data_IF_700576622594
#
_entry.id   IF_700576622594
#
_cell.length_a   1.000
_cell.length_b   1.000
_cell.length_c   1.000
_cell.angle_alpha   90.00
_cell.angle_beta   90.00
_cell.angle_gamma   90.00
#
_symmetry.space_group_name_H-M   'P 1'
#
loop_
_entity.id
_entity.type
_entity.pdbx_description
1 polymer ?
#
# COMPACT_ATOMS: atom_id res chain seq x y z
N UNK A 1 -11.62 6.61 5.00
CA UNK A 1 -9.97 6.55 5.38
C UNK A 1 -9.99 7.90 6.06
N UNK A 2 -8.94 8.24 7.34
CA UNK A 2 -8.61 8.67 8.51
C UNK A 2 -8.34 9.90 7.54
N UNK A 3 -8.86 11.11 8.24
CA UNK A 3 -9.04 12.40 7.76
C UNK A 3 -7.80 13.30 7.94
N UNK A 4 -7.20 12.74 9.41
CA UNK A 4 -5.87 13.82 9.89
C UNK A 4 -4.73 12.57 10.00
N UNK A 5 -4.14 12.52 9.07
CA UNK A 5 -2.75 11.58 8.98
C UNK A 5 -1.24 12.67 9.06
N UNK A 6 -0.53 12.26 10.23
CA UNK A 6 0.56 13.44 9.99
C UNK A 6 1.75 13.04 8.81
N UNK A 7 2.85 13.80 8.54
CA UNK A 7 3.54 13.14 7.21
C UNK A 7 4.22 12.31 7.71
N UNK A 8 4.42 11.67 9.06
CA UNK A 8 5.07 10.35 9.32
C UNK A 8 4.34 9.23 9.67
N UNK A 9 2.77 9.54 9.16
CA UNK A 9 1.98 8.35 9.71
C UNK A 9 1.12 8.14 10.84
N UNK A 10 1.44 9.05 11.65
CA UNK A 10 0.75 8.81 13.11
C UNK A 10 -0.72 9.46 12.64
N UNK A 11 -1.64 8.48 13.34
CA UNK A 11 -2.99 8.92 13.70
C UNK A 11 -3.23 10.37 14.35
N UNK A 12 -3.27 11.44 13.91
CA UNK A 12 -3.06 12.96 14.15
C UNK A 12 -4.49 13.17 15.10
N UNK A 13 -5.93 12.21 14.64
CA UNK A 13 -6.89 11.82 15.37
C UNK A 13 -7.07 11.53 16.72
N UNK A 14 -6.16 10.78 17.14
CA UNK A 14 -6.22 9.75 18.49
C UNK A 14 -4.94 10.39 19.18
N UNK A 15 -4.08 11.75 18.88
CA UNK A 15 -3.04 12.03 19.10
C UNK A 15 -3.50 13.11 20.40
N UNK A 16 -2.84 12.50 21.39
CA UNK A 16 -3.77 13.30 23.16
C UNK A 16 -3.24 14.81 22.89
N UNK A 17 -1.91 15.48 22.27
CA UNK A 17 -1.63 16.36 21.95
C UNK A 17 -2.18 17.31 21.71
N UNK A 18 -3.20 17.09 19.91
CA UNK A 18 -3.65 17.48 19.21
C UNK A 18 -5.09 17.31 19.94
N UNK A 19 -5.78 16.55 20.65
CA UNK A 19 -6.79 16.60 21.20
C UNK A 19 -6.97 17.37 22.34
N UNK A 20 -6.09 17.90 23.05
CA UNK A 20 -5.70 18.52 24.18
C UNK A 20 -5.66 19.92 23.43
N UNK A 21 -5.60 20.47 22.58
CA UNK A 21 -5.54 21.59 21.89
C UNK A 21 -6.43 21.98 20.79
N UNK A 22 -7.62 21.03 20.60
CA UNK A 22 -8.42 21.13 19.70
C UNK A 22 -9.36 20.83 20.99
N UNK A 23 -9.57 20.86 22.08
CA UNK A 23 -10.73 20.53 23.03
C UNK A 23 -10.07 21.90 23.98
N UNK A 24 -8.66 22.49 23.88
CA UNK A 24 -8.28 23.54 25.21
C UNK A 24 -8.00 22.62 26.81
N UNK A 25 -7.98 21.22 26.81
CA UNK A 25 -7.88 20.50 27.84
C UNK A 25 -6.59 20.15 28.37
N UNK A 26 -6.35 21.64 29.11
CA UNK A 26 -5.26 21.84 29.78
C UNK A 26 -4.39 20.28 30.77
N UNK A 27 -5.65 19.97 31.57
CA UNK A 27 -5.07 18.60 32.21
C UNK A 27 -4.76 17.37 31.25
N UNK A 28 -5.10 17.05 30.15
CA UNK A 28 -4.86 16.08 29.28
C UNK A 28 -3.14 16.58 28.46
N UNK A 29 -3.48 17.84 28.14
CA UNK A 29 -1.78 18.67 27.95
C UNK A 29 -1.00 18.06 28.72
N UNK A 30 -1.03 18.70 30.08
CA UNK A 30 0.17 18.48 31.12
C UNK A 30 0.59 16.72 31.53
N UNK A 31 -0.68 15.94 31.25
CA UNK A 31 -0.39 14.22 31.25
C UNK A 31 0.49 13.82 30.34
N UNK A 32 -0.10 14.44 28.91
CA UNK A 32 0.84 14.41 28.01
C UNK A 32 2.43 14.40 28.05
N UNK A 33 2.60 15.51 28.63
CA UNK A 33 3.96 16.16 28.44
C UNK A 33 4.83 15.72 29.53
N UNK A 34 4.34 14.75 30.65
CA UNK A 34 4.26 13.96 31.34
C UNK A 34 4.99 12.79 31.39
N UNK A 35 3.82 11.92 30.14
CA UNK A 35 4.05 10.95 29.67
C UNK A 35 5.36 10.90 28.39
N UNK A 36 5.51 12.12 27.23
CA UNK A 36 6.72 12.06 26.77
C UNK A 36 7.99 12.44 27.25
N UNK A 37 7.78 12.94 28.45
CA UNK A 37 9.03 13.49 29.17
C UNK A 37 9.90 12.05 29.67
N UNK A 38 8.74 10.99 30.22
CA UNK A 38 9.58 9.92 30.76
C UNK A 38 9.53 8.67 29.32
N UNK A 39 9.45 9.15 27.89
CA UNK A 39 9.36 8.48 27.23
C UNK A 39 10.97 8.42 26.11
N UNK A 40 10.86 10.18 26.18
CA UNK A 40 11.99 10.55 25.57
C UNK A 40 13.33 10.87 27.08
N UNK A 41 12.73 11.08 27.96
CA UNK A 41 14.12 11.29 28.90
C UNK A 41 14.85 12.52 28.70
N UNK A 42 14.01 13.70 28.10
CA UNK A 42 14.16 14.70 28.45
C UNK A 42 12.76 15.75 28.48
N UNK A 43 13.21 16.60 29.46
CA UNK A 43 11.90 17.62 29.87
C UNK A 43 11.04 17.95 28.88
N UNK A 44 9.44 17.81 28.63
CA UNK A 44 8.60 18.14 27.67
C UNK A 44 7.55 19.11 28.36
N UNK A 45 7.73 20.44 28.33
CA UNK A 45 6.44 21.05 29.03
C UNK A 45 5.50 21.30 28.25
N UNK A 46 4.38 21.38 28.87
CA UNK A 46 2.79 21.47 28.26
C UNK A 46 2.95 22.66 27.15
N UNK A 47 3.23 23.48 27.44
CA UNK A 47 3.40 24.86 26.03
C UNK A 47 3.88 24.51 25.30
N UNK A 48 4.56 23.20 24.63
CA UNK A 48 5.58 22.66 23.47
C UNK A 48 4.50 21.82 22.76
N UNK A 49 3.44 21.53 23.42
CA UNK A 49 2.27 20.38 23.25
C UNK A 49 1.31 20.72 22.17
N UNK A 50 1.38 22.15 21.56
CA UNK A 50 -0.22 22.75 21.08
C UNK A 50 0.28 22.45 19.28
N UNK A 51 -1.23 21.64 18.88
CA UNK A 51 -0.99 20.92 17.80
C UNK A 51 -2.08 21.19 17.37
N UNK A 52 -2.27 21.28 16.41
CA UNK A 52 -3.52 20.80 15.25
C UNK A 52 -3.13 20.02 13.49
N UNK A 53 -1.66 19.16 14.17
CA UNK A 53 -1.77 18.34 12.96
C UNK A 53 -0.16 19.11 12.08
N UNK A 54 0.44 18.44 11.56
CA UNK A 54 1.65 18.67 10.97
C UNK A 54 1.40 19.23 9.37
N UNK A 55 0.03 18.61 8.74
CA UNK A 55 -0.10 18.97 7.78
C UNK A 55 -1.42 19.73 7.73
N UNK A 56 -1.91 20.64 8.43
CA UNK A 56 -2.92 21.54 8.45
C UNK A 56 -2.41 23.01 8.63
N UNK A 57 -2.51 23.78 8.58
CA UNK A 57 -2.69 25.50 8.82
C UNK A 57 -3.04 25.47 10.39
N UNK A 58 -2.27 26.42 10.93
CA UNK A 58 -2.31 26.28 12.62
C UNK A 58 -0.99 26.16 13.22
N UNK A 59 -1.41 25.93 14.59
CA UNK A 59 0.01 25.81 15.70
C UNK A 59 0.35 23.87 15.19
N UNK A 60 1.39 24.04 15.63
CA UNK A 60 2.67 23.01 15.44
C UNK A 60 3.25 22.28 16.84
N UNK A 61 3.13 21.32 17.16
CA UNK A 61 4.30 21.12 18.26
C UNK A 61 5.91 21.81 18.31
N UNK A 62 6.32 22.18 19.10
CA UNK A 62 7.58 22.82 19.32
C UNK A 62 8.60 22.01 18.24
N UNK A 63 8.58 20.93 18.70
CA UNK A 63 9.48 19.72 17.40
C UNK A 63 9.31 19.49 16.02
N UNK A 64 7.53 20.12 15.73
CA UNK A 64 7.43 19.69 14.47
C UNK A 64 7.47 21.15 13.79
N UNK A 65 7.31 22.03 14.28
CA UNK A 65 7.94 23.71 13.95
C UNK A 65 9.18 23.71 12.95
N UNK A 66 10.59 23.29 13.37
CA UNK A 66 11.67 23.40 13.12
C UNK A 66 12.50 22.42 12.89
N UNK A 67 12.12 21.05 13.60
CA UNK A 67 13.38 20.38 14.29
C UNK A 67 12.90 18.64 13.42
N UNK A 68 11.72 18.09 12.91
CA UNK A 68 11.21 17.42 12.18
C UNK A 68 11.89 17.20 10.61
N UNK A 69 12.74 16.54 11.01
CA UNK A 69 13.30 15.88 9.13
C UNK A 69 11.98 15.47 8.40
N UNK A 70 11.15 14.60 9.09
CA UNK A 70 10.43 13.74 8.37
C UNK A 70 9.68 14.54 7.87
N UNK A 71 9.08 15.92 8.45
CA UNK A 71 7.83 17.02 7.93
C UNK A 71 9.23 17.32 6.69
N UNK A 72 10.13 18.24 7.17
CA UNK A 72 11.09 18.88 6.09
C UNK A 72 11.05 18.31 5.01
N UNK A 73 11.86 17.23 4.87
CA UNK A 73 11.92 16.35 3.69
C UNK A 73 10.55 15.87 2.85
N UNK A 74 9.67 15.43 3.78
CA UNK A 74 7.97 15.61 3.05
C UNK A 74 7.83 16.50 1.71
N UNK A 75 7.88 17.85 2.77
CA UNK A 75 7.56 19.25 2.10
C UNK A 75 8.81 19.44 1.00
N UNK A 76 10.02 19.16 1.35
CA UNK A 76 10.82 19.44 0.00
C UNK A 76 10.53 18.70 -1.06
N UNK A 77 10.09 17.64 -1.03
CA UNK A 77 9.75 16.27 -2.04
C UNK A 77 8.12 16.87 -2.62
N UNK A 78 7.52 17.49 -2.19
CA UNK A 78 6.35 18.01 -2.61
C UNK A 78 5.11 16.99 -1.89
N UNK A 79 5.47 16.36 -1.09
CA UNK A 79 4.97 15.21 -0.64
C UNK A 79 4.01 15.65 0.46
N UNK A 80 2.51 15.15 0.72
CA UNK A 80 1.67 15.18 1.81
C UNK A 80 2.18 14.02 3.00
N UNK A 81 2.27 13.11 2.57
CA UNK A 81 3.26 12.07 3.49
C UNK A 81 4.07 11.34 2.66
N UNK A 82 4.74 11.03 3.78
CA UNK A 82 5.85 9.97 3.48
C UNK A 82 5.36 8.69 2.80
N UNK A 83 4.08 8.30 2.56
CA UNK A 83 3.42 7.28 1.61
C UNK A 83 3.31 7.37 0.49
N UNK A 84 4.00 8.64 0.01
CA UNK A 84 3.79 9.17 -1.33
C UNK A 84 5.09 8.44 -2.17
N UNK A 85 6.63 8.21 -0.71
CA UNK A 85 7.74 7.94 -1.21
C UNK A 85 7.96 6.51 -1.36
N UNK A 86 8.56 5.86 -2.11
CA UNK A 86 8.88 4.66 -2.66
C UNK A 86 9.87 4.12 -1.22
N UNK A 87 10.33 4.87 -1.27
CA UNK A 87 11.93 4.31 0.02
C UNK A 87 11.24 4.21 1.17
N UNK A 88 9.69 4.86 1.58
CA UNK A 88 8.99 4.73 2.62
C UNK A 88 9.75 3.95 3.81
N UNK A 89 9.26 2.22 3.04
CA UNK A 89 9.83 1.10 4.01
C UNK A 89 11.02 1.33 4.18
N UNK A 90 11.82 1.32 3.78
CA UNK A 90 13.57 1.30 4.02
C UNK A 90 14.10 2.44 4.94
N UNK A 91 13.65 3.92 4.74
CA UNK A 91 13.47 4.95 4.98
C UNK A 91 14.27 5.39 6.58
N UNK A 92 15.76 5.64 6.74
CA UNK A 92 15.94 5.61 7.96
C UNK A 92 15.40 6.89 8.98
N UNK A 93 14.67 8.12 8.28
CA UNK A 93 14.60 9.00 8.84
C UNK A 93 13.31 8.80 9.35
N UNK A 94 12.10 8.02 8.55
CA UNK A 94 10.85 7.78 8.86
C UNK A 94 10.88 5.92 10.32
N UNK A 95 11.82 5.35 10.12
CA UNK A 95 12.23 4.26 10.44
C UNK A 95 11.72 4.13 12.51
N UNK A 96 12.13 5.28 13.04
CA UNK A 96 11.88 5.58 14.80
C UNK A 96 10.64 5.57 14.70
N UNK A 97 9.66 5.98 14.00
CA UNK A 97 8.04 5.95 14.60
C UNK A 97 7.95 5.03 13.88
N UNK A 98 7.80 4.34 12.75
CA UNK A 98 7.19 2.87 11.88
C UNK A 98 7.78 1.71 13.83
N UNK A 99 8.70 2.24 13.87
CA UNK A 99 8.94 1.02 15.16
C UNK A 99 8.09 1.31 16.16
N UNK A 100 7.81 2.44 16.73
CA UNK A 100 7.35 2.96 17.69
C UNK A 100 5.62 3.00 17.47
N UNK A 101 5.35 3.24 16.38
CA UNK A 101 3.84 3.25 16.00
C UNK A 101 3.69 2.50 14.83
N UNK A 102 3.31 0.99 14.92
CA UNK A 102 3.16 0.02 14.04
C UNK A 102 1.86 -0.03 12.89
N UNK A 103 1.17 0.88 13.20
CA UNK A 103 -0.22 1.26 12.57
C UNK A 103 0.38 2.87 11.49
N UNK A 104 1.52 3.38 11.68
CA UNK A 104 1.93 4.68 10.99
C UNK A 104 2.10 3.96 9.62
N UNK A 105 2.83 3.07 8.99
CA UNK A 105 2.72 2.33 7.97
C UNK A 105 1.29 2.19 7.07
N UNK A 106 0.28 1.59 7.59
CA UNK A 106 -1.02 1.01 7.14
C UNK A 106 -1.60 2.43 6.59
N UNK A 107 -1.42 3.41 7.97
CA UNK A 107 -2.05 4.95 7.90
C UNK A 107 -1.22 5.19 6.63
N UNK A 108 -0.19 5.44 6.41
CA UNK A 108 0.40 5.75 5.24
C UNK A 108 0.34 5.02 3.55
N UNK A 109 0.38 4.24 3.69
CA UNK A 109 0.46 3.38 3.03
C UNK A 109 -1.24 3.08 2.17
N UNK A 110 -1.96 2.67 3.23
CA UNK A 110 -3.65 2.28 2.22
C UNK A 110 -4.17 3.65 2.15
N UNK A 111 -5.44 2.92 0.81
CA UNK A 111 -6.42 3.64 0.30
C UNK A 111 -7.54 2.93 -0.39
N UNK A 112 -7.88 3.40 -0.59
CA UNK A 112 -9.27 2.51 -0.59
C UNK A 112 -10.86 3.67 -1.12
N UNK A 113 -11.94 2.79 -1.42
CA UNK A 113 -12.77 3.13 -1.75
C UNK A 113 -13.81 2.92 -1.09
N UNK A 114 -15.29 3.52 -0.94
CA UNK A 114 -16.58 2.91 -0.16
C UNK A 114 -16.63 1.30 0.07
N UNK A 115 -16.16 0.66 -0.36
CA UNK A 115 -16.27 -0.82 -0.44
C UNK A 115 -14.60 -1.93 -0.01
N UNK A 116 -13.67 -1.03 -1.07
CA UNK A 116 -12.15 -1.72 -0.77
C UNK A 116 -11.44 -0.82 0.31
N UNK A 117 -10.72 -1.88 0.94
CA UNK A 117 -9.08 -1.07 1.28
C UNK A 117 -8.31 -1.85 0.97
N UNK A 118 -7.12 -1.24 0.17
CA UNK A 118 -6.33 -1.85 -0.15
C UNK A 118 -5.50 -1.23 1.54
N UNK A 119 -4.66 -1.90 1.86
CA UNK A 119 -3.48 -1.95 2.61
C UNK A 119 -2.17 -3.07 2.86
N UNK A 120 -0.99 -2.33 3.60
CA UNK A 120 0.40 -3.32 3.61
C UNK A 120 -0.30 -5.00 3.58
N UNK A 121 0.55 -5.63 3.31
CA UNK A 121 0.40 -7.14 4.18
C UNK A 121 0.86 -7.30 5.00
N UNK A 122 -0.05 -7.59 6.33
CA UNK A 122 0.60 -8.08 7.59
C UNK A 122 0.83 -9.63 7.51
N UNK A 123 2.11 -9.66 8.64
CA UNK A 123 2.04 -11.41 8.75
C UNK A 123 1.37 -12.20 9.38
N UNK A 124 0.43 -11.75 10.15
CA UNK A 124 -1.09 -12.43 10.66
C UNK A 124 -1.99 -12.81 9.39
N UNK A 125 -1.75 -12.56 8.32
CA UNK A 125 -2.46 -12.43 6.84
C UNK A 125 -2.20 -13.91 6.60
N UNK A 126 -1.06 -14.35 6.69
CA UNK A 126 -0.32 -15.88 6.47
C UNK A 126 -1.62 -17.13 5.96
N UNK A 127 -2.48 -17.14 7.32
CA UNK A 127 -3.45 -18.11 7.05
C UNK A 127 -4.67 -17.91 5.69
N UNK A 128 -4.83 -17.00 6.12
CA UNK A 128 -5.71 -16.16 4.64
C UNK A 128 -5.51 -16.31 3.19
N UNK A 129 -3.76 -15.87 3.27
CA UNK A 129 -3.10 -15.94 2.08
C UNK A 129 -2.94 -17.05 1.48
N UNK A 130 -2.69 -18.43 2.19
CA UNK A 130 -2.93 -19.69 2.32
C UNK A 130 -3.44 -20.19 1.92
N UNK A 131 -4.83 -20.05 2.36
CA UNK A 131 -6.82 -20.69 2.14
C UNK A 131 -6.80 -20.32 0.49
N UNK A 132 -6.69 -18.90 -0.02
CA UNK A 132 -6.78 -18.46 -1.60
C UNK A 132 -5.14 -19.56 -2.82
N UNK A 133 -4.34 -19.20 -2.26
CA UNK A 133 -3.07 -19.67 -2.56
C UNK A 133 -3.08 -21.53 -2.67
N UNK A 134 -3.58 -21.71 -1.76
CA UNK A 134 -3.41 -22.69 -1.86
C UNK A 134 -4.16 -24.13 -2.94
N UNK A 135 -5.29 -23.10 -3.61
CA UNK A 135 -6.25 -23.18 -5.24
C UNK A 135 -5.92 -23.07 -6.05
N UNK A 136 -5.69 -24.72 -6.67
CA UNK A 136 -5.25 -25.06 -8.02
C UNK A 136 -5.46 -24.47 -9.30
N UNK A 137 -6.43 -23.62 -9.24
CA UNK A 137 -7.29 -22.93 -9.94
C UNK A 137 -6.70 -21.20 -9.55
N UNK A 138 -6.24 -20.99 -8.57
CA UNK A 138 -6.14 -18.83 -8.23
C UNK A 138 -4.56 -18.72 -8.77
N UNK A 139 -3.67 -19.37 -8.19
CA UNK A 139 -2.35 -19.36 -8.50
C UNK A 139 -1.73 -19.69 -10.02
N UNK A 140 -2.04 -20.41 -10.62
CA UNK A 140 -1.63 -20.68 -11.82
C UNK A 140 -2.45 -20.21 -12.91
N UNK A 141 -3.78 -19.56 -12.53
CA UNK A 141 -4.23 -18.13 -13.43
C UNK A 141 -3.71 -17.15 -13.05
N UNK A 142 -2.59 -16.62 -12.08
CA UNK A 142 -2.17 -15.35 -11.53
C UNK A 142 -0.82 -15.41 -12.45
N UNK A 143 0.04 -16.98 -12.81
CA UNK A 143 1.37 -17.01 -12.60
C UNK A 143 2.82 -17.54 -11.99
N UNK A 144 1.82 -18.20 -10.76
CA UNK A 144 2.64 -19.00 -9.53
C UNK A 144 2.37 -20.49 -8.97
N UNK A 145 3.16 -21.09 -8.67
CA UNK A 145 2.23 -22.32 -8.03
C UNK A 145 1.09 -22.57 -6.99
N UNK A 146 0.46 -23.10 -6.66
CA UNK A 146 -0.02 -23.29 -5.33
C UNK A 146 0.59 -23.01 -4.04
N UNK A 147 0.63 -22.18 -2.90
CA UNK A 147 1.38 -22.97 -1.62
C UNK A 147 1.28 -24.04 -0.96
N UNK A 148 1.74 -24.72 -0.37
CA UNK A 148 1.87 -26.05 0.12
C UNK A 148 2.02 -25.80 1.48
N UNK A 149 2.05 -24.43 2.43
CA UNK A 149 1.71 -24.18 3.58
C UNK A 149 1.65 -22.69 3.79
N UNK A 150 1.25 -22.53 5.06
CA UNK A 150 0.80 -20.99 5.95
C UNK A 150 2.24 -20.74 5.97
N UNK A 151 3.21 -21.29 6.28
CA UNK A 151 4.68 -20.87 6.76
C UNK A 151 5.41 -20.17 5.26
N UNK A 152 5.38 -20.93 3.94
CA UNK A 152 5.52 -20.03 2.64
C UNK A 152 4.83 -19.29 2.49
N UNK A 153 3.27 -19.13 2.34
CA UNK A 153 2.44 -17.61 2.17
C UNK A 153 3.13 -16.58 3.33
N UNK A 154 3.59 -17.01 4.53
CA UNK A 154 4.67 -15.89 5.29
C UNK A 154 5.53 -16.10 5.12
N UNK A 155 6.23 -16.47 4.54
CA UNK A 155 7.76 -15.88 3.51
C UNK A 155 7.54 -15.49 2.46
N UNK A 156 6.17 -15.23 1.02
CA UNK A 156 5.62 -14.42 0.57
C UNK A 156 5.70 -13.51 0.91
N UNK A 157 4.75 -13.29 1.83
CA UNK A 157 4.27 -11.51 2.88
C UNK A 157 5.54 -10.93 3.26
N UNK A 158 6.53 -11.59 4.10
CA UNK A 158 7.94 -10.87 4.72
C UNK A 158 8.85 -10.44 3.04
N UNK A 159 9.19 -11.73 2.00
CA UNK A 159 10.06 -11.26 1.16
C UNK A 159 9.36 -10.92 -0.02
N UNK A 160 8.21 -10.97 -0.28
CA UNK A 160 7.59 -10.60 -1.51
C UNK A 160 6.68 -9.52 -1.67
N UNK A 161 5.67 -9.61 -0.39
CA UNK A 161 4.56 -8.27 -0.40
C UNK A 161 5.44 -6.81 0.22
N UNK A 162 6.23 -7.72 1.21
CA UNK A 162 6.17 -6.21 2.18
C UNK A 162 7.69 -5.15 1.60
N UNK A 163 6.40 -4.72 0.94
CA UNK A 163 7.30 -3.38 0.00
C UNK A 163 5.71 -2.24 0.06
N UNK A 164 6.53 -1.07 -0.41
CA UNK A 164 5.69 -0.09 -0.29
C UNK A 164 4.55 -0.15 -2.25
N UNK A 165 4.58 -1.19 -3.05
CA UNK A 165 3.91 -0.96 -3.96
C UNK A 165 2.78 -2.35 -4.39
N UNK A 166 2.61 -3.16 -2.86
CA UNK A 166 1.61 -4.28 -3.46
C UNK A 166 0.94 -4.42 -2.35
N UNK A 167 -0.35 -4.35 -2.23
CA UNK A 167 -1.05 -4.39 -1.05
C UNK A 167 -2.26 -5.38 -1.49
N UNK A 168 -2.54 -5.90 0.09
CA UNK A 168 -4.04 -6.34 0.17
C UNK A 168 -4.76 -6.59 -0.30
N UNK A 169 -6.08 -6.66 -0.52
CA UNK A 169 -7.71 -6.00 -1.01
C UNK A 169 -8.72 -6.53 0.25
N UNK A 170 -8.60 -6.06 1.01
CA UNK A 170 -9.86 -5.77 1.68
C UNK A 170 -11.16 -5.39 1.70
N UNK A 171 -11.99 -6.23 1.79
CA UNK A 171 -13.46 -5.99 1.64
C UNK A 171 -13.71 -5.33 3.26
N UNK A 172 -14.32 -3.85 3.12
CA UNK A 172 -14.58 -3.22 4.50
C UNK A 172 -15.68 -3.61 4.91
N UNK A 173 -16.97 -4.24 4.59
CA UNK A 173 -17.77 -4.78 4.94
C UNK A 173 -17.55 -5.99 6.16
N UNK A 174 -16.73 -6.36 6.18
CA UNK A 174 -16.45 -7.92 6.45
C UNK A 174 -15.16 -7.98 8.00
N UNK A 175 -14.26 -6.86 6.68
CA UNK A 175 -12.63 -6.83 7.30
C UNK A 175 -12.27 -7.91 7.03
N UNK A 176 -12.09 -8.63 5.86
CA UNK A 176 -11.57 -10.12 5.44
C UNK A 176 -10.62 -9.42 3.87
N UNK A 177 -9.11 -10.15 4.03
CA UNK A 177 -8.70 -10.07 2.96
C UNK A 177 -9.01 -11.10 2.11
N UNK A 178 -9.05 -10.50 0.53
CA UNK A 178 -10.03 -11.48 -0.50
C UNK A 178 -9.26 -11.45 -2.12
N UNK A 179 -7.68 -11.61 -1.54
CA UNK A 179 -6.65 -10.64 -2.77
C UNK A 179 -5.83 -10.16 -2.63
N UNK A 180 -4.82 -9.70 -3.21
CA UNK A 180 -3.47 -9.02 -3.68
C UNK A 180 -3.90 -7.93 -5.26
N UNK A 181 -3.13 -7.16 -5.17
CA UNK A 181 -3.16 -5.95 -6.37
C UNK A 181 -1.71 -5.47 -6.36
N UNK A 182 -0.56 -5.16 -7.26
CA UNK A 182 0.82 -4.35 -7.09
C UNK A 182 1.04 -4.12 -8.48
N UNK A 183 2.19 -3.20 -8.11
CA UNK A 183 3.20 -2.60 -9.40
C UNK A 183 4.59 -2.80 -8.89
N UNK A 184 5.51 -3.47 -9.63
CA UNK A 184 6.94 -3.38 -9.69
C UNK A 184 7.97 -3.25 -11.06
N UNK A 185 8.88 -3.28 -10.99
CA UNK A 185 9.74 -3.62 -12.24
C UNK A 185 9.85 -4.33 -13.28
N UNK A 186 9.57 -3.91 -14.30
CA UNK A 186 9.64 -4.57 -15.68
C UNK A 186 10.46 -5.70 -15.87
N UNK A 187 11.92 -5.61 -14.99
CA UNK A 187 12.53 -6.40 -15.57
C UNK A 187 12.43 -7.61 -14.49
N UNK A 188 11.46 -7.27 -13.53
CA UNK A 188 11.01 -9.08 -12.75
C UNK A 188 10.14 -9.80 -13.80
N UNK A 189 9.78 -9.24 -14.79
CA UNK A 189 8.94 -10.35 -15.42
C UNK A 189 8.84 -10.39 -16.97
N UNK A 190 8.71 -11.20 -17.21
CA UNK A 190 8.94 -11.58 -19.12
C UNK A 190 7.89 -10.83 -20.22
N UNK A 191 7.37 -9.87 -19.18
CA UNK A 191 6.34 -8.76 -20.56
C UNK A 191 7.20 -8.19 -21.19
N UNK A 192 7.28 -7.46 -22.40
CA UNK A 192 7.78 -6.47 -23.23
C UNK A 192 7.53 -5.00 -22.74
N UNK A 193 8.08 -4.98 -21.67
CA UNK A 193 7.88 -3.68 -21.14
C UNK A 193 8.69 -2.28 -22.07
N UNK A 194 8.77 -0.79 -21.71
CA UNK A 194 9.48 -0.15 -21.96
C UNK A 194 10.05 -0.26 -20.46
N UNK A 195 11.71 0.83 -20.98
CA UNK A 195 12.30 0.87 -19.77
C UNK A 195 11.34 2.80 -19.23
N UNK A 196 11.31 2.12 -17.52
CA UNK A 196 10.33 2.86 -16.98
C UNK A 196 8.89 2.47 -16.91
N UNK A 197 8.20 1.20 -17.45
CA UNK A 197 7.05 1.08 -17.25
C UNK A 197 7.14 -0.06 -16.37
N UNK A 198 6.19 0.17 -15.26
CA UNK A 198 6.43 -1.02 -14.47
C UNK A 198 4.82 -1.65 -14.78
N UNK A 199 5.01 -2.95 -14.41
CA UNK A 199 4.09 -3.89 -14.58
C UNK A 199 3.39 -4.00 -13.41
N UNK A 200 2.01 -4.06 -13.52
CA UNK A 200 0.46 -4.44 -12.58
C UNK A 200 0.15 -6.16 -12.64
N UNK A 201 0.01 -6.35 -11.21
CA UNK A 201 -0.42 -7.65 -11.13
C UNK A 201 -1.52 -7.75 -9.87
N UNK A 202 -2.64 -8.77 -10.25
CA UNK A 202 -3.79 -8.85 -9.33
C UNK A 202 -4.68 -9.51 -9.23
N UNK A 203 -4.89 -10.70 -8.10
CA UNK A 203 -5.31 -12.02 -8.30
C UNK A 203 -6.69 -11.35 -6.89
N UNK A 204 -7.61 -12.36 -7.16
CA UNK A 204 -9.07 -12.13 -5.68
C UNK A 204 -8.62 -14.14 -6.09
N UNK A 205 -9.27 -14.29 -4.38
CA UNK A 205 -9.88 -15.63 -4.13
C UNK A 205 -11.17 -15.89 -5.69
N UNK A 206 -10.93 -17.72 -5.61
CA UNK A 206 -11.92 -17.82 -6.82
C UNK A 206 -13.22 -17.21 -6.08
N UNK A 207 -13.94 -17.60 -5.29
CA UNK A 207 -15.61 -16.90 -4.02
C UNK A 207 -15.87 -15.64 -4.66
N UNK A 208 -14.60 -15.01 -4.87
CA UNK A 208 -14.78 -13.42 -5.30
C UNK A 208 -14.57 -13.06 -6.90
N UNK A 209 -14.42 -14.47 -7.55
CA UNK A 209 -14.43 -13.94 -8.67
C UNK A 209 -16.10 -13.30 -9.52
N UNK A 210 -16.26 -12.76 -10.56
CA UNK A 210 -17.15 -11.79 -11.19
C UNK A 210 -17.87 -10.88 -10.55
N UNK A 211 -17.34 -10.46 -9.22
CA UNK A 211 -17.55 -9.77 -8.69
C UNK A 211 -17.15 -7.64 -8.74
N UNK A 212 -16.57 -7.69 -9.75
CA UNK A 212 -15.73 -6.55 -10.07
C UNK A 212 -14.70 -5.83 -9.02
N UNK A 213 -14.10 -6.78 -8.62
CA UNK A 213 -13.09 -6.01 -6.95
C UNK A 213 -11.81 -6.48 -7.53
N UNK A 214 -11.60 -6.77 -8.68
CA UNK A 214 -10.18 -6.66 -9.36
C UNK A 214 -10.56 -5.35 -10.21
N UNK A 215 -11.33 -5.10 -11.14
CA UNK A 215 -11.54 -3.37 -11.67
C UNK A 215 -11.55 -2.35 -10.67
N UNK A 216 -12.33 -2.90 -9.62
CA UNK A 216 -12.19 -1.55 -8.59
C UNK A 216 -10.98 -1.50 -8.24
N UNK A 217 -10.09 -2.29 -7.60
CA UNK A 217 -8.82 -2.57 -7.04
C UNK A 217 -7.92 -1.74 -7.95
N UNK A 218 -7.91 -2.35 -9.65
CA UNK A 218 -7.08 -2.08 -10.11
C UNK A 218 -7.15 -0.74 -10.50
N UNK A 219 -8.45 0.05 -10.87
CA UNK A 219 -8.76 1.34 -10.82
C UNK A 219 -8.35 2.66 -9.67
N UNK A 220 -8.56 1.87 -8.95
CA UNK A 220 -7.49 2.78 -6.98
C UNK A 220 -6.32 2.74 -7.33
N UNK A 221 -5.74 1.51 -7.72
CA UNK A 221 -4.11 1.82 -7.93
C UNK A 221 -3.30 2.62 -9.15
N UNK A 222 -4.40 2.89 -10.38
CA UNK A 222 -3.95 3.56 -11.33
C UNK A 222 -4.66 4.81 -10.81
N UNK A 223 -5.50 5.30 -9.95
CA UNK A 223 -5.30 6.75 -9.30
C UNK A 223 -4.20 7.30 -8.41
N UNK A 224 -3.75 6.53 -7.88
CA UNK A 224 -2.93 6.51 -6.78
C UNK A 224 -1.44 6.48 -7.62
N UNK A 225 -1.09 5.81 -8.47
CA UNK A 225 -0.41 5.94 -9.24
C UNK A 225 0.05 7.29 -9.82
N UNK A 226 -1.14 7.37 -10.78
CA UNK A 226 -1.31 8.83 -11.97
C UNK A 226 -0.68 9.89 -10.41
N UNK A 227 -1.65 9.81 -9.13
CA UNK A 227 -1.56 11.16 -8.90
C UNK A 227 -0.45 11.51 -7.46
N UNK A 228 0.90 10.31 -7.46
CA UNK A 228 1.68 10.35 -6.86
C UNK A 228 2.87 9.74 -6.87
N UNK A 229 3.03 9.18 -8.21
CA UNK A 229 4.50 8.65 -8.49
C UNK A 229 4.94 8.64 -9.46
N UNK A 230 4.25 9.93 -10.80
CA UNK A 230 5.04 10.41 -11.57
C UNK A 230 4.88 9.36 -13.26
N UNK A 231 4.48 8.19 -13.12
CA UNK A 231 4.62 7.12 -13.49
C UNK A 231 3.28 7.37 -14.62
N UNK A 232 3.72 6.91 -16.12
CA UNK A 232 2.88 7.78 -16.88
C UNK A 232 2.33 6.46 -17.70
N UNK A 233 3.21 5.18 -17.70
CA UNK A 233 2.41 4.02 -18.45
C UNK A 233 2.11 2.58 -17.18
N UNK A 234 1.96 1.85 -17.70
CA UNK A 234 1.96 0.37 -16.89
C UNK A 234 1.34 -0.38 -17.92
N UNK A 235 2.29 -1.94 -17.38
CA UNK A 235 2.04 -2.69 -18.74
C UNK A 235 1.64 -4.01 -17.77
N UNK A 236 0.67 -5.04 -18.23
CA UNK A 236 0.28 -5.88 -17.59
C UNK A 236 0.00 -6.74 -18.88
N UNK A 237 -0.08 -8.18 -18.30
CA UNK A 237 -0.33 -9.45 -19.02
C UNK A 237 -1.65 -9.90 -18.75
N UNK A 238 -2.14 -10.84 -19.37
CA UNK A 238 -3.17 -12.16 -19.08
C UNK A 238 -2.52 -13.43 -19.91
N UNK A 239 -2.76 -14.50 -19.22
CA UNK A 239 -2.74 -15.65 -20.52
C UNK A 239 -3.78 -15.94 -21.30
N UNK A 240 -3.82 -16.48 -22.44
CA UNK A 240 -4.37 -16.49 -23.50
C UNK A 240 -6.40 -17.37 -22.88
N UNK A 241 -6.15 -18.30 -21.66
CA UNK A 241 -6.89 -18.97 -21.68
C UNK A 241 -7.59 -18.51 -20.17
N UNK A 242 -6.98 -17.05 -19.72
CA UNK A 242 -7.46 -16.40 -18.90
C UNK A 242 -7.96 -14.98 -19.40
N UNK A 243 -9.39 -14.87 -20.14
CA UNK A 243 -9.58 -13.62 -20.58
C UNK A 243 -10.29 -12.91 -19.34
N UNK A 244 -10.74 -13.28 -18.52
CA UNK A 244 -11.25 -12.75 -17.57
C UNK A 244 -10.38 -11.47 -17.04
N UNK A 245 -9.16 -11.73 -16.69
CA UNK A 245 -8.03 -11.05 -16.52
C UNK A 245 -7.72 -9.53 -17.58
N UNK A 246 -7.83 -10.03 -18.82
CA UNK A 246 -7.72 -8.90 -19.76
C UNK A 246 -9.11 -8.26 -19.35
N UNK A 247 -10.17 -8.74 -19.78
CA UNK A 247 -11.47 -7.54 -19.39
C UNK A 247 -11.64 -6.80 -18.23
N UNK A 248 -10.54 -6.96 -16.85
CA UNK A 248 -10.99 -6.27 -15.86
C UNK A 248 -9.93 -5.33 -16.44
N UNK A 249 -8.63 -5.62 -17.02
CA UNK A 249 -7.60 -4.54 -17.56
C UNK A 249 -8.17 -3.72 -18.80
N UNK A 250 -8.91 -4.31 -19.36
CA UNK A 250 -9.55 -2.80 -20.96
C UNK A 250 -10.33 -2.56 -20.24
N UNK A 251 -11.55 -2.50 -18.57
CA UNK A 251 -12.50 -1.75 -18.37
C UNK A 251 -12.08 -0.56 -17.31
N UNK A 252 -10.25 -0.68 -17.33
CA UNK A 252 -9.65 0.20 -16.67
C UNK A 252 -8.71 0.74 -17.26
N UNK A 253 -9.52 0.50 -18.83
CA UNK A 253 -8.49 1.92 -19.86
C UNK A 253 -7.21 1.30 -20.37
N UNK A 254 -6.92 -0.19 -20.00
CA UNK A 254 -5.64 -1.11 -20.77
C UNK A 254 -5.75 -1.02 -22.36
N UNK A 255 -5.17 -1.18 -23.11
CA UNK A 255 -5.11 -0.89 -24.38
C UNK A 255 -4.33 -2.37 -24.60
N UNK A 256 -4.92 -3.57 -25.72
CA UNK A 256 -4.20 -4.00 -26.01
C UNK A 256 -2.89 -3.74 -27.00
N UNK A 257 -1.62 -4.02 -26.80
CA UNK A 257 -0.63 -3.77 -27.79
C UNK A 257 -0.46 -4.53 -29.28
N UNK A 258 -1.31 -5.51 -29.51
CA UNK A 258 -1.00 -6.70 -30.52
C UNK A 258 0.40 -7.63 -30.12
N UNK A 259 1.26 -7.48 -29.26
CA UNK A 259 2.08 -8.29 -28.62
C UNK A 259 2.00 -9.15 -27.35
N UNK A 260 2.29 -10.44 -28.08
CA UNK A 260 2.23 -11.61 -27.46
C UNK A 260 3.69 -12.21 -26.67
N UNK A 261 4.10 -12.76 -25.34
CA UNK A 261 5.17 -13.31 -24.94
C UNK A 261 5.18 -14.65 -24.58
N UNK A 262 6.00 -15.51 -24.36
CA UNK A 262 5.45 -17.06 -23.95
C UNK A 262 6.25 -16.58 -22.29
N UNK A 263 5.65 -17.28 -21.43
CA UNK A 263 6.35 -17.38 -19.76
C UNK A 263 6.49 -18.98 -19.61
N UNK A 264 7.59 -19.72 -19.26
CA UNK A 264 7.67 -20.66 -18.62
C UNK A 264 6.54 -20.96 -17.65
N UNK A 265 5.67 -22.14 -18.01
CA UNK A 265 4.55 -22.01 -16.94
C UNK A 265 5.47 -22.71 -15.74
N UNK A 266 5.58 -22.33 -14.53
CA UNK A 266 5.34 -22.92 -13.31
C UNK A 266 4.80 -24.04 -13.31
N UNK A 267 3.88 -24.03 -13.60
CA UNK A 267 3.18 -25.30 -13.59
C UNK A 267 2.50 -26.06 -14.79
N UNK A 268 3.02 -26.89 -14.92
CA UNK A 268 3.35 -27.88 -16.47
C UNK A 268 4.44 -27.80 -17.70
N UNK A 269 4.40 -28.57 -18.24
CA UNK A 269 6.09 -28.43 -19.19
C UNK A 269 5.68 -27.68 -20.59
N UNK A 270 4.47 -26.88 -20.50
CA UNK A 270 4.28 -26.31 -21.73
C UNK A 270 4.54 -24.41 -21.17
N UNK A 271 5.41 -23.96 -22.36
CA UNK A 271 4.88 -21.68 -22.13
C UNK A 271 3.49 -21.74 -22.55
N UNK A 272 3.69 -20.92 -21.16
CA UNK A 272 2.01 -20.23 -21.91
C UNK A 272 2.08 -18.72 -22.87
N UNK A 273 1.23 -18.64 -23.79
CA UNK A 273 1.07 -17.58 -24.33
C UNK A 273 0.70 -16.36 -23.36
N UNK A 274 1.00 -15.18 -23.49
CA UNK A 274 0.54 -14.34 -22.61
C UNK A 274 0.01 -12.71 -23.73
N UNK A 275 -0.77 -12.59 -23.65
CA UNK A 275 -1.32 -10.80 -24.09
C UNK A 275 -1.14 -10.32 -23.85
N UNK A 276 -0.05 -9.37 -24.11
CA UNK A 276 0.64 -7.62 -23.10
C UNK A 276 -0.50 -6.85 -23.68
N UNK A 277 -1.13 -6.15 -22.75
CA UNK A 277 -1.91 -4.77 -22.49
C UNK A 277 -1.16 -3.49 -22.11
N UNK A 278 -1.49 -2.15 -22.56
CA UNK A 278 -0.60 -1.15 -21.87
C UNK A 278 -2.06 -0.34 -21.25
N UNK A 279 -1.42 0.06 -20.04
CA UNK A 279 -2.61 1.70 -19.88
C UNK A 279 -1.38 3.54 -19.85
N UNK A 280 -1.50 4.07 -20.76
CA UNK A 280 -1.40 5.68 -20.78
C UNK A 280 -2.07 6.72 -20.49
N UNK A 281 -1.51 7.49 -19.58
CA UNK A 281 -2.21 8.69 -18.80
C UNK A 281 -2.58 9.65 -20.15
#
# INVERSE_FOLDING_TARGET
>A
MKTLIACCGIDCEKCDARIATDTGDEALRTATARKWTAMNGIEIKPEYLHCMGCRTDGVKTYYCTDMCQIRACAAGRGYATCGECVEVMTCPTVEPILKHQPDAIDNLLSFGSKRLLLRPWHESDAEILYYYAMDEEVGPRAGWAPHQSVDESRDVINNVFHNATTWAIVLRETDKVVGAIGYGPSCDCDLPARPDEPTVGYWVGKEYWNQGICTEALALLIDRVVNHTGIKSLVSGHYVDNPASGRVMEKCGFVATGECCTSPSLYGDSNRVIRVLRWER
#
